data_IF_053930533278
#
_entry.id   IF_053930533278
#
_cell.length_a   1.000
_cell.length_b   1.000
_cell.length_c   1.000
_cell.angle_alpha   90.00
_cell.angle_beta   90.00
_cell.angle_gamma   90.00
#
_symmetry.space_group_name_H-M   'P 1'
#
loop_
_entity.id
_entity.type
_entity.pdbx_description
1 polymer ?
#
# COMPACT_ATOMS: atom_id res chain seq x y z
N UNK A 1 -2.19 69.00 103.43
CA UNK A 1 -3.41 70.03 104.42
C UNK A 1 -2.74 71.30 105.07
N UNK A 2 -3.67 72.17 104.58
CA UNK A 2 -3.43 73.39 104.75
C UNK A 2 -3.85 73.83 106.71
N UNK A 3 -2.76 74.06 107.97
CA UNK A 3 -2.98 74.14 108.94
C UNK A 3 -3.62 76.15 108.94
N UNK A 4 -4.60 75.70 109.93
CA UNK A 4 -5.62 77.46 109.28
C UNK A 4 -4.77 78.22 109.80
N UNK A 5 -4.32 79.18 109.28
CA UNK A 5 -3.26 80.12 109.97
C UNK A 5 -4.11 81.07 110.91
N UNK A 6 -5.10 80.88 111.12
CA UNK A 6 -6.17 81.63 112.25
C UNK A 6 -5.97 80.96 113.94
N UNK A 7 -5.00 79.62 113.57
CA UNK A 7 -4.38 78.38 114.70
C UNK A 7 -3.38 79.04 115.23
N UNK A 8 -2.11 79.28 114.45
CA UNK A 8 -1.09 80.12 114.35
C UNK A 8 -1.33 81.43 114.57
N UNK A 9 -2.04 82.03 114.23
CA UNK A 9 -2.07 83.62 115.06
C UNK A 9 -3.14 83.68 116.09
N UNK A 10 -3.59 82.90 116.87
CA UNK A 10 -4.59 82.53 118.18
C UNK A 10 -3.23 82.59 119.02
N UNK A 11 -2.13 80.92 118.96
CA UNK A 11 -1.01 81.07 119.53
C UNK A 11 -0.08 81.95 119.74
N UNK A 12 0.04 82.51 118.68
CA UNK A 12 1.09 83.64 119.01
C UNK A 12 0.75 85.13 119.33
N UNK A 13 -0.66 85.21 119.50
CA UNK A 13 -1.03 86.11 120.28
C UNK A 13 -1.58 86.25 121.47
N UNK A 14 -2.16 84.68 121.99
CA UNK A 14 -2.22 84.11 123.36
C UNK A 14 -0.48 84.22 123.91
N UNK A 15 0.34 84.64 123.54
CA UNK A 15 1.83 84.21 124.27
C UNK A 15 2.31 85.43 124.06
N UNK A 16 1.75 86.80 123.06
CA UNK A 16 2.52 87.66 123.19
C UNK A 16 1.14 88.76 124.21
N UNK A 17 0.02 88.21 124.37
CA UNK A 17 -0.66 89.28 124.97
C UNK A 17 -0.83 88.69 126.73
N UNK A 18 0.19 88.11 127.02
CA UNK A 18 0.01 87.16 128.31
C UNK A 18 1.30 88.80 129.61
N UNK A 19 2.21 89.07 128.72
CA UNK A 19 3.36 89.87 129.04
C UNK A 19 2.93 91.53 129.16
N UNK A 20 1.88 92.19 129.76
CA UNK A 20 1.81 93.23 130.84
C UNK A 20 0.87 92.75 131.94
N UNK A 21 0.88 93.42 133.06
CA UNK A 21 1.33 94.35 133.52
C UNK A 21 2.36 94.07 134.79
N UNK A 22 3.48 94.93 135.89
CA UNK A 22 4.28 93.96 136.55
C UNK A 22 3.25 94.41 138.11
N UNK A 23 3.38 93.27 138.85
CA UNK A 23 2.96 93.27 140.25
C UNK A 23 3.75 93.92 140.91
N UNK A 24 3.20 95.32 141.60
CA UNK A 24 3.69 96.48 142.22
C UNK A 24 4.26 95.84 143.94
N UNK A 25 5.80 95.77 144.65
CA UNK A 25 6.21 95.65 145.59
C UNK A 25 7.21 97.03 145.30
N UNK A 26 6.39 98.05 146.64
CA UNK A 26 7.35 99.56 145.92
C UNK A 26 8.26 99.81 146.85
N UNK A 27 9.31 99.67 146.71
CA UNK A 27 10.72 100.67 147.31
C UNK A 27 10.98 101.22 146.31
N UNK A 28 11.36 102.46 146.99
CA UNK A 28 11.62 103.96 146.60
C UNK A 28 12.80 103.84 145.73
N UNK A 29 12.67 103.65 144.92
CA UNK A 29 14.08 103.92 143.65
C UNK A 29 13.71 105.56 143.01
N UNK A 30 14.67 106.02 142.67
CA UNK A 30 14.27 107.41 142.29
C UNK A 30 13.71 107.47 140.37
N UNK A 31 12.84 108.55 140.06
CA UNK A 31 12.66 108.62 138.60
C UNK A 31 13.56 108.84 137.37
N UNK A 32 15.05 108.98 137.77
CA UNK A 32 15.80 109.07 136.98
C UNK A 32 16.33 107.31 136.43
N UNK A 33 16.15 106.54 137.56
CA UNK A 33 16.79 105.08 137.06
C UNK A 33 15.47 104.74 136.38
N UNK A 34 14.00 105.02 136.14
CA UNK A 34 13.26 104.48 135.31
C UNK A 34 13.77 104.96 133.81
N UNK A 35 14.19 106.40 134.02
CA UNK A 35 14.14 107.21 132.24
C UNK A 35 15.58 106.32 131.66
N UNK A 36 16.67 105.55 133.12
CA UNK A 36 17.37 104.65 132.40
C UNK A 36 17.27 103.60 132.05
N UNK A 37 16.30 102.62 132.50
CA UNK A 37 15.72 101.48 131.75
C UNK A 37 15.34 101.78 130.81
N UNK A 38 14.07 102.59 130.51
CA UNK A 38 13.22 102.76 129.32
C UNK A 38 14.34 103.39 128.18
N UNK A 39 15.43 103.60 128.23
CA UNK A 39 16.76 104.39 127.29
C UNK A 39 17.49 102.85 127.03
N UNK A 40 17.86 102.26 128.45
CA UNK A 40 18.55 100.69 127.92
C UNK A 40 17.09 100.04 127.04
N UNK A 41 15.80 99.72 127.12
CA UNK A 41 14.66 98.59 126.91
C UNK A 41 14.78 99.47 125.14
N UNK A 42 15.07 101.24 124.77
CA UNK A 42 15.28 101.75 124.18
C UNK A 42 16.29 100.70 123.22
N UNK A 43 17.28 101.19 123.41
CA UNK A 43 18.50 100.54 122.72
C UNK A 43 18.87 99.29 122.48
N UNK A 44 18.27 98.13 123.22
CA UNK A 44 18.57 96.70 123.06
C UNK A 44 16.85 96.51 122.15
N UNK A 45 15.85 97.17 122.42
CA UNK A 45 14.70 96.94 120.88
C UNK A 45 15.57 97.08 119.62
N UNK A 46 15.92 98.78 119.82
CA UNK A 46 16.62 99.35 118.50
C UNK A 46 17.72 98.13 117.50
N UNK A 47 18.42 97.87 118.67
CA UNK A 47 19.78 96.38 118.23
C UNK A 47 19.37 95.08 117.91
N UNK A 48 17.80 94.94 118.78
CA UNK A 48 16.82 93.58 118.03
C UNK A 48 16.74 94.04 116.78
N UNK A 49 16.27 95.43 116.34
CA UNK A 49 15.64 95.31 114.97
C UNK A 49 16.51 95.41 114.05
N UNK A 50 18.08 96.34 114.30
CA UNK A 50 18.92 96.09 113.30
C UNK A 50 19.31 94.97 113.41
N UNK A 51 19.40 94.04 114.11
CA UNK A 51 19.89 92.48 113.87
C UNK A 51 18.75 91.46 113.09
N UNK A 52 17.62 92.06 113.33
CA UNK A 52 16.17 91.66 112.19
C UNK A 52 16.80 92.13 110.96
N UNK A 53 16.89 93.46 110.61
CA UNK A 53 17.21 93.71 109.44
C UNK A 53 18.22 93.17 108.96
N UNK A 54 19.07 93.38 109.59
CA UNK A 54 20.62 92.34 108.91
C UNK A 54 20.05 91.01 108.47
N UNK A 55 18.96 90.13 109.55
CA UNK A 55 19.02 88.78 109.08
C UNK A 55 17.89 89.01 108.00
N UNK A 56 17.12 89.60 108.19
CA UNK A 56 16.64 89.92 106.38
C UNK A 56 17.59 90.53 105.28
N UNK A 57 17.97 91.21 105.49
CA UNK A 57 18.96 91.87 104.15
C UNK A 57 20.01 90.60 103.56
N UNK A 58 20.11 89.74 104.90
CA UNK A 58 21.36 88.32 104.53
C UNK A 58 20.45 87.61 103.79
N UNK A 59 19.38 86.97 104.32
CA UNK A 59 18.24 86.07 103.47
C UNK A 59 17.74 86.49 102.28
N UNK A 60 17.37 88.14 102.01
CA UNK A 60 16.80 88.71 100.55
C UNK A 60 18.14 88.46 99.67
N UNK A 61 19.89 88.51 100.35
CA UNK A 61 20.90 88.37 99.82
C UNK A 61 20.74 86.81 99.00
N UNK A 62 21.09 85.94 99.93
CA UNK A 62 20.70 84.93 99.75
C UNK A 62 19.88 84.17 98.73
N UNK A 63 18.11 84.61 98.50
CA UNK A 63 17.54 84.52 97.73
C UNK A 63 17.54 85.42 96.39
N UNK A 64 18.07 86.20 96.67
CA UNK A 64 18.46 87.03 95.22
C UNK A 64 19.58 86.00 94.28
N UNK A 65 20.84 85.71 95.33
CA UNK A 65 21.87 84.94 94.71
C UNK A 65 21.11 83.29 94.38
N UNK A 66 20.36 83.07 94.89
CA UNK A 66 19.77 81.52 94.43
C UNK A 66 18.76 81.50 93.08
N UNK A 67 17.95 82.96 92.95
CA UNK A 67 17.39 83.39 92.01
C UNK A 67 18.08 83.53 90.59
N UNK A 68 19.46 84.13 90.92
CA UNK A 68 20.13 83.96 90.21
C UNK A 68 20.46 83.09 89.92
N UNK A 69 21.09 82.10 90.17
CA UNK A 69 21.47 80.95 90.48
C UNK A 69 20.68 80.02 89.57
N UNK A 70 19.25 80.12 89.92
CA UNK A 70 18.20 79.34 89.45
C UNK A 70 17.79 79.36 87.56
N UNK A 71 18.20 81.21 87.30
CA UNK A 71 17.58 81.63 86.27
C UNK A 71 18.75 81.43 85.35
N UNK A 72 20.21 81.48 86.00
CA UNK A 72 21.46 81.17 85.03
C UNK A 72 21.18 79.65 84.88
N UNK A 73 21.29 78.58 85.50
CA UNK A 73 20.48 77.29 85.01
C UNK A 73 19.52 77.19 83.77
N UNK A 74 18.25 78.00 83.88
CA UNK A 74 17.92 77.67 83.41
C UNK A 74 18.29 78.06 81.63
N UNK A 75 19.02 79.49 81.71
CA UNK A 75 19.77 79.76 80.44
C UNK A 75 20.21 78.60 79.99
N UNK A 76 21.28 77.97 80.66
CA UNK A 76 22.12 77.05 80.38
C UNK A 76 21.32 75.99 79.54
N UNK A 77 20.23 75.33 80.77
CA UNK A 77 19.85 74.10 80.19
C UNK A 77 18.79 74.57 78.33
N UNK A 78 18.24 75.50 78.39
CA UNK A 78 17.94 76.53 77.51
C UNK A 78 18.71 76.37 76.38
N UNK A 79 20.00 76.70 76.53
CA UNK A 79 21.22 76.35 75.58
C UNK A 79 21.54 75.40 75.11
N UNK A 80 21.55 74.23 76.49
CA UNK A 80 21.73 72.40 75.61
C UNK A 80 20.46 71.99 74.88
N UNK A 81 19.63 72.16 75.21
CA UNK A 81 18.34 71.73 73.99
C UNK A 81 18.68 72.60 73.09
N UNK A 82 18.68 73.90 72.60
CA UNK A 82 19.24 73.83 71.34
C UNK A 82 20.41 73.17 70.67
N UNK A 83 21.87 72.56 71.59
CA UNK A 83 22.44 71.79 71.13
C UNK A 83 22.05 70.52 71.02
N UNK A 84 20.85 69.93 71.79
CA UNK A 84 21.00 69.11 71.84
C UNK A 84 19.55 68.29 70.62
N UNK A 85 18.91 69.27 70.61
CA UNK A 85 18.02 69.64 69.11
C UNK A 85 18.40 69.42 67.45
N UNK A 86 19.91 70.50 67.75
CA UNK A 86 20.87 70.48 66.34
C UNK A 86 21.62 68.72 66.71
N UNK A 87 21.64 68.53 67.49
CA UNK A 87 22.83 66.96 67.59
C UNK A 87 21.58 66.12 67.03
N UNK A 88 20.51 65.97 66.91
CA UNK A 88 19.08 65.06 67.20
C UNK A 88 18.52 65.28 65.27
N UNK A 89 19.47 66.60 64.99
CA UNK A 89 18.98 66.75 63.50
C UNK A 89 20.21 66.55 62.62
N UNK A 90 21.42 66.58 63.04
CA UNK A 90 22.55 66.62 62.30
C UNK A 90 22.65 64.80 62.00
N UNK A 91 22.36 64.01 63.61
CA UNK A 91 22.18 62.78 63.13
C UNK A 91 21.45 61.97 62.47
N UNK A 92 19.80 62.36 62.99
CA UNK A 92 19.14 61.94 61.80
C UNK A 92 19.28 62.35 60.32
N UNK A 93 19.93 63.82 60.07
CA UNK A 93 20.25 63.81 58.37
C UNK A 93 21.28 63.12 57.75
N UNK A 94 22.16 62.60 58.67
CA UNK A 94 23.24 61.61 58.51
C UNK A 94 22.85 60.10 58.18
N UNK A 95 21.90 59.71 59.34
CA UNK A 95 21.28 58.53 59.14
C UNK A 95 20.29 58.57 57.65
N UNK A 96 19.73 59.72 57.44
CA UNK A 96 18.94 59.79 56.31
C UNK A 96 20.01 59.96 55.22
N UNK A 97 20.96 60.51 55.34
CA UNK A 97 22.10 60.23 54.22
C UNK A 97 22.68 59.24 53.57
N UNK A 98 22.82 58.08 54.76
CA UNK A 98 23.65 56.88 55.15
C UNK A 98 22.51 55.50 54.43
N UNK A 99 20.68 55.81 54.52
CA UNK A 99 20.02 55.28 54.24
C UNK A 99 19.85 55.06 52.50
N UNK A 100 19.74 57.15 52.25
CA UNK A 100 19.62 56.99 51.04
C UNK A 100 20.60 56.19 49.81
N UNK A 101 22.21 56.60 50.37
CA UNK A 101 23.41 56.00 49.73
C UNK A 101 22.90 54.39 49.56
N UNK A 102 22.85 53.61 50.75
CA UNK A 102 22.85 51.97 50.35
C UNK A 102 21.67 51.79 49.87
N UNK A 103 19.95 52.87 49.76
CA UNK A 103 19.12 52.66 48.82
C UNK A 103 19.74 52.69 47.30
N UNK A 104 20.42 53.31 47.35
CA UNK A 104 21.27 54.03 45.61
C UNK A 104 21.84 52.94 45.10
N UNK A 105 22.69 52.33 46.08
CA UNK A 105 23.59 51.47 45.83
C UNK A 105 23.08 50.31 45.82
N UNK A 106 21.88 49.46 46.43
CA UNK A 106 21.22 49.00 46.13
C UNK A 106 20.64 48.58 44.48
N UNK A 107 20.22 49.72 44.33
CA UNK A 107 19.06 49.97 43.45
C UNK A 107 20.21 49.97 42.02
N UNK A 108 21.64 50.51 42.25
CA UNK A 108 22.46 50.14 40.95
C UNK A 108 22.98 48.84 41.10
N UNK A 109 23.34 47.86 41.57
CA UNK A 109 23.76 46.79 42.29
C UNK A 109 22.72 45.68 41.69
N UNK A 110 21.20 46.14 41.70
CA UNK A 110 20.23 45.10 41.21
C UNK A 110 20.11 45.25 39.69
N UNK A 111 19.90 46.64 39.08
CA UNK A 111 20.33 47.10 37.93
C UNK A 111 21.52 46.40 37.00
N UNK A 112 22.61 46.11 36.88
CA UNK A 112 24.16 45.89 36.97
C UNK A 112 23.86 44.01 36.99
N UNK A 113 23.26 43.51 37.92
CA UNK A 113 22.67 42.10 38.31
C UNK A 113 22.00 41.32 36.71
N UNK A 114 20.64 42.24 36.96
CA UNK A 114 19.62 41.90 36.25
C UNK A 114 20.35 42.03 34.20
N UNK A 115 21.45 43.59 34.37
CA UNK A 115 22.12 43.78 32.88
C UNK A 115 23.07 42.49 32.47
N UNK A 116 23.54 42.23 34.06
CA UNK A 116 24.85 40.59 33.50
C UNK A 116 24.03 39.42 33.34
N UNK A 117 22.99 39.41 34.21
CA UNK A 117 21.53 37.83 33.39
C UNK A 117 21.56 38.15 32.35
N UNK A 118 21.22 39.66 31.67
CA UNK A 118 20.95 39.29 30.28
C UNK A 118 21.72 38.96 29.02
N UNK A 119 22.86 39.68 29.49
CA UNK A 119 24.30 39.76 28.66
C UNK A 119 25.00 37.92 28.81
N UNK A 120 24.64 37.22 30.13
CA UNK A 120 24.86 35.41 30.18
C UNK A 120 24.15 34.84 29.06
N UNK A 121 22.39 35.47 29.10
CA UNK A 121 21.75 34.50 28.64
C UNK A 121 21.70 34.80 26.75
N UNK A 122 22.24 35.90 26.61
CA UNK A 122 22.90 36.24 25.03
C UNK A 122 23.97 35.34 25.32
N UNK A 123 24.97 35.17 25.92
CA UNK A 123 26.30 34.18 25.81
C UNK A 123 25.99 32.74 25.40
N UNK A 124 24.74 32.71 26.18
CA UNK A 124 24.74 31.59 26.17
C UNK A 124 23.63 30.76 24.92
N UNK A 125 22.93 32.04 23.97
CA UNK A 125 21.90 31.57 23.00
C UNK A 125 23.49 31.46 21.81
N UNK A 126 24.29 32.22 21.92
CA UNK A 126 25.48 32.40 21.06
C UNK A 126 26.23 31.00 20.75
N UNK A 127 26.67 30.97 22.15
CA UNK A 127 27.58 29.48 22.26
C UNK A 127 26.81 28.09 21.59
N UNK A 128 24.88 28.04 21.82
CA UNK A 128 24.60 26.97 21.28
C UNK A 128 24.23 27.12 19.77
N UNK A 129 24.11 28.26 19.01
CA UNK A 129 24.18 29.04 17.55
C UNK A 129 25.70 28.40 17.12
N UNK A 130 26.79 28.78 18.05
CA UNK A 130 28.32 28.48 17.19
C UNK A 130 28.05 27.12 17.34
N UNK A 131 27.79 26.36 18.52
CA UNK A 131 27.92 24.61 18.41
C UNK A 131 27.33 23.91 17.65
N UNK A 132 25.94 24.23 16.63
CA UNK A 132 25.07 23.96 16.09
C UNK A 132 25.89 24.02 14.56
N UNK A 133 26.42 25.35 14.61
CA UNK A 133 26.93 25.95 13.66
C UNK A 133 28.12 24.71 13.54
N UNK A 134 29.27 24.54 14.39
CA UNK A 134 30.53 23.68 14.30
C UNK A 134 30.39 22.45 14.25
N UNK A 135 28.71 21.58 14.74
CA UNK A 135 28.45 20.54 14.25
C UNK A 135 27.90 20.33 12.96
N UNK A 136 27.29 21.55 12.06
CA UNK A 136 26.80 21.74 10.83
C UNK A 136 28.45 21.55 9.91
N UNK A 137 29.23 22.61 10.24
CA UNK A 137 30.69 22.45 9.36
C UNK A 137 31.34 21.03 9.75
N UNK A 138 31.61 19.98 10.41
CA UNK A 138 32.19 18.86 10.89
C UNK A 138 31.33 18.02 9.97
N UNK A 139 30.24 18.14 9.75
CA UNK A 139 29.37 16.90 8.72
C UNK A 139 29.34 17.09 7.57
N UNK A 140 29.72 17.98 6.98
CA UNK A 140 29.92 19.05 5.86
C UNK A 140 31.05 19.27 5.30
N UNK A 141 32.88 19.13 6.19
CA UNK A 141 33.70 19.28 6.07
C UNK A 141 34.53 17.50 5.11
N UNK A 142 34.12 16.33 5.49
CA UNK A 142 34.11 15.54 4.35
C UNK A 142 34.03 15.56 3.13
N UNK A 143 32.64 16.18 2.98
CA UNK A 143 32.19 16.46 1.79
C UNK A 143 33.12 17.42 0.84
N UNK A 144 32.68 19.12 1.59
CA UNK A 144 34.08 19.84 0.73
C UNK A 144 35.12 19.42 0.64
N UNK A 145 35.82 18.61 1.03
CA UNK A 145 36.86 17.93 0.92
C UNK A 145 37.27 17.20 -0.41
N UNK A 146 36.34 16.13 -0.15
CA UNK A 146 36.13 15.19 -1.31
C UNK A 146 35.75 16.48 -2.74
N UNK A 147 34.72 17.31 -2.38
CA UNK A 147 34.70 18.07 -3.53
C UNK A 147 36.05 19.02 -4.36
N UNK A 148 36.51 19.20 -3.17
CA UNK A 148 38.09 19.96 -3.43
C UNK A 148 38.82 19.34 -4.51
N UNK A 149 39.07 17.89 -3.76
CA UNK A 149 39.69 17.06 -4.44
C UNK A 149 39.49 16.28 -5.89
N UNK A 150 37.78 16.35 -6.11
CA UNK A 150 37.14 16.20 -7.35
C UNK A 150 37.90 17.56 -8.33
N UNK A 151 37.88 19.22 -7.99
CA UNK A 151 38.43 19.59 -8.61
C UNK A 151 40.13 19.39 -9.28
N UNK A 152 40.84 19.35 -8.01
CA UNK A 152 42.34 19.40 -8.51
C UNK A 152 42.38 17.93 -9.75
N UNK A 153 41.43 17.04 -10.23
CA UNK A 153 41.77 16.04 -10.49
C UNK A 153 40.94 16.30 -11.89
N UNK A 154 39.83 17.01 -11.63
CA UNK A 154 39.43 17.41 -13.06
C UNK A 154 39.65 18.94 -13.30
N UNK A 155 40.50 19.42 -13.71
CA UNK A 155 41.11 21.18 -13.86
C UNK A 155 39.96 21.99 -15.12
N UNK A 156 39.14 21.20 -15.87
CA UNK A 156 38.09 21.49 -16.38
C UNK A 156 36.99 22.68 -15.62
N UNK A 157 36.74 22.18 -14.36
CA UNK A 157 35.99 22.81 -13.50
C UNK A 157 36.83 23.97 -13.10
N UNK A 158 36.53 25.27 -12.16
CA UNK A 158 36.95 25.85 -11.72
C UNK A 158 37.00 26.49 -9.91
N UNK A 159 35.30 26.36 -10.27
CA UNK A 159 34.45 26.14 -8.54
C UNK A 159 33.15 24.76 -8.64
N UNK A 160 33.48 24.46 -7.38
CA UNK A 160 32.43 23.92 -7.38
C UNK A 160 30.96 23.46 -7.55
N UNK A 161 30.44 24.64 -7.38
CA UNK A 161 29.07 24.86 -8.44
C UNK A 161 28.90 24.71 -9.76
N UNK A 162 30.41 24.65 -10.54
CA UNK A 162 29.64 24.75 -11.77
C UNK A 162 29.85 22.68 -12.34
N UNK A 163 30.75 22.26 -11.19
CA UNK A 163 30.69 20.82 -11.33
C UNK A 163 29.48 19.95 -11.04
N UNK A 164 28.96 21.06 -9.92
CA UNK A 164 27.71 20.01 -9.05
C UNK A 164 26.27 20.36 -10.69
N UNK A 165 26.18 21.45 -10.76
CA UNK A 165 25.39 21.83 -11.69
C UNK A 165 25.74 21.03 -13.40
N UNK A 166 27.19 20.58 -13.58
CA UNK A 166 27.13 19.34 -14.60
C UNK A 166 26.97 17.71 -14.13
N UNK A 167 26.63 17.63 -13.04
CA UNK A 167 26.38 15.89 -12.50
C UNK A 167 24.83 16.50 -11.86
N UNK A 168 24.32 17.17 -11.98
CA UNK A 168 23.02 17.65 -11.60
C UNK A 168 22.19 17.27 -13.68
N UNK A 169 22.42 18.19 -14.53
CA UNK A 169 23.11 18.05 -15.65
C UNK A 169 22.66 16.75 -16.51
N UNK A 170 23.86 15.88 -16.10
CA UNK A 170 23.72 14.45 -16.27
C UNK A 170 22.77 13.38 -15.74
N UNK A 171 22.71 13.90 -14.35
CA UNK A 171 21.86 12.86 -13.56
C UNK A 171 20.18 13.21 -14.90
N UNK A 172 19.66 14.44 -15.04
CA UNK A 172 18.51 14.96 -15.48
C UNK A 172 18.55 13.96 -17.11
N UNK A 173 19.76 14.90 -17.49
CA UNK A 173 20.11 13.38 -19.05
C UNK A 173 19.73 11.95 -18.59
N UNK A 174 20.36 11.21 -17.56
CA UNK A 174 20.44 9.76 -17.39
C UNK A 174 18.88 9.71 -16.97
N UNK A 175 18.27 10.50 -16.29
CA UNK A 175 16.55 10.20 -16.05
C UNK A 175 15.99 10.30 -17.46
N UNK A 176 16.24 11.63 -18.20
CA UNK A 176 15.23 11.61 -19.72
C UNK A 176 15.97 10.47 -20.50
N UNK A 177 17.03 10.05 -20.92
CA UNK A 177 17.37 9.11 -21.47
C UNK A 177 17.01 7.64 -21.41
N UNK A 178 16.31 7.52 -19.85
CA UNK A 178 15.60 6.00 -19.52
C UNK A 178 14.45 6.09 -19.63
N UNK A 179 13.72 7.16 -19.41
CA UNK A 179 12.23 7.47 -20.31
C UNK A 179 12.20 6.83 -21.87
N UNK A 180 13.12 7.52 -22.66
CA UNK A 180 13.35 7.37 -24.32
C UNK A 180 13.78 5.81 -23.97
N UNK A 181 14.40 5.15 -23.36
CA UNK A 181 14.67 3.60 -23.30
C UNK A 181 13.51 2.67 -23.21
N UNK A 182 12.65 3.33 -22.52
CA UNK A 182 11.31 2.34 -22.03
C UNK A 182 10.41 2.36 -23.36
N UNK A 183 9.98 3.92 -23.64
CA UNK A 183 9.23 4.09 -24.71
C UNK A 183 9.65 3.50 -26.11
N UNK A 184 10.86 3.84 -25.98
CA UNK A 184 11.32 2.48 -27.51
C UNK A 184 11.50 1.15 -27.09
N UNK A 185 11.64 1.00 -26.13
CA UNK A 185 11.33 -0.67 -25.50
C UNK A 185 9.77 -1.19 -25.60
N UNK A 186 8.99 -0.26 -25.15
CA UNK A 186 7.37 -0.29 -25.38
C UNK A 186 7.13 -0.64 -27.07
N UNK A 187 7.58 0.57 -27.61
CA UNK A 187 7.27 1.09 -29.25
C UNK A 187 8.28 -1.18 -29.83
N UNK A 188 9.21 -1.05 -29.84
CA UNK A 188 9.40 -2.38 -30.31
C UNK A 188 8.93 -3.68 -29.31
N UNK A 189 8.30 -3.27 -28.03
CA UNK A 189 7.04 -4.60 -28.08
C UNK A 189 6.16 -4.97 -28.98
N UNK A 190 5.12 -3.72 -28.99
CA UNK A 190 4.33 -3.52 -30.12
C UNK A 190 4.47 -4.10 -30.96
N UNK A 191 5.74 -3.72 -31.60
CA UNK A 191 6.31 -4.10 -33.17
C UNK A 191 6.52 -5.56 -33.10
N UNK A 192 6.91 -6.00 -32.32
CA UNK A 192 7.17 -7.76 -31.78
C UNK A 192 6.17 -8.66 -31.97
N UNK A 193 5.24 -7.89 -31.42
CA UNK A 193 3.14 -8.13 -30.99
C UNK A 193 2.88 -8.41 -32.30
N UNK A 194 2.78 -7.48 -33.13
CA UNK A 194 2.03 -6.86 -34.33
C UNK A 194 2.84 -8.00 -35.27
N UNK A 195 3.78 -8.35 -35.50
CA UNK A 195 4.62 -9.53 -36.18
C UNK A 195 4.55 -10.42 -36.15
N UNK A 196 4.41 -10.78 -34.68
CA UNK A 196 3.43 -12.66 -34.35
C UNK A 196 2.14 -12.32 -34.85
N UNK A 197 1.49 -11.71 -34.75
CA UNK A 197 -0.41 -11.80 -34.76
C UNK A 197 0.00 -12.14 -36.19
N UNK A 198 0.55 -11.49 -37.03
CA UNK A 198 0.64 -11.12 -38.44
C UNK A 198 1.33 -13.11 -39.28
N UNK A 199 2.59 -13.41 -38.14
CA UNK A 199 3.12 -14.76 -38.69
C UNK A 199 2.30 -15.96 -38.16
N UNK A 200 1.29 -15.93 -36.81
CA UNK A 200 0.46 -16.73 -36.46
C UNK A 200 -1.14 -16.94 -37.83
N UNK A 201 -1.37 -15.24 -38.09
CA UNK A 201 -2.53 -15.41 -38.86
C UNK A 201 -2.11 -15.99 -40.69
N UNK A 202 -0.50 -15.77 -40.66
CA UNK A 202 -0.13 -16.66 -41.94
C UNK A 202 -0.12 -18.27 -41.92
N UNK A 203 0.18 -18.76 -40.33
CA UNK A 203 -0.02 -20.27 -40.33
C UNK A 203 -1.17 -20.71 -40.44
N UNK A 204 -2.03 -19.83 -39.79
CA UNK A 204 -3.50 -20.34 -39.68
C UNK A 204 -4.07 -20.20 -41.07
N UNK A 205 -3.81 -19.73 -41.98
CA UNK A 205 -4.71 -19.50 -43.58
C UNK A 205 -3.78 -20.37 -44.24
N UNK A 206 -1.94 -20.94 -44.52
CA UNK A 206 -1.42 -22.07 -44.71
C UNK A 206 -2.37 -23.08 -44.39
N UNK A 207 -2.34 -23.54 -43.20
CA UNK A 207 -3.27 -24.69 -42.55
C UNK A 207 -4.57 -24.97 -42.89
N UNK A 208 -5.27 -23.49 -43.10
CA UNK A 208 -6.41 -23.84 -43.51
C UNK A 208 -6.72 -24.21 -45.71
N UNK A 209 -6.13 -23.28 -46.53
CA UNK A 209 -4.94 -23.91 -47.59
C UNK A 209 -5.04 -25.51 -47.76
N UNK A 210 -4.03 -26.02 -46.60
CA UNK A 210 -3.59 -27.32 -46.57
C UNK A 210 -4.83 -27.75 -46.57
N UNK A 211 -5.73 -27.81 -45.35
CA UNK A 211 -6.79 -29.11 -45.30
C UNK A 211 -7.94 -28.99 -46.89
N UNK A 212 -8.50 -27.36 -47.19
CA UNK A 212 -9.37 -27.37 -48.75
C UNK A 212 -8.38 -28.06 -49.89
N UNK A 213 -6.94 -28.40 -49.58
CA UNK A 213 -6.59 -28.61 -50.67
C UNK A 213 -6.18 -30.62 -50.22
N UNK A 214 -6.80 -31.20 -49.19
CA UNK A 214 -6.75 -32.40 -49.11
C UNK A 214 -8.03 -32.77 -49.55
N UNK A 215 -9.19 -31.89 -48.79
CA UNK A 215 -10.50 -32.11 -48.70
C UNK A 215 -10.91 -31.97 -50.51
N UNK A 216 -10.30 -31.17 -51.18
CA UNK A 216 -10.46 -31.39 -52.67
C UNK A 216 -9.50 -33.04 -53.49
N UNK A 217 -8.48 -33.26 -53.48
CA UNK A 217 -7.79 -34.51 -52.87
C UNK A 217 -8.91 -35.35 -52.81
N UNK A 218 -9.13 -35.81 -51.56
CA UNK A 218 -10.32 -37.13 -51.31
C UNK A 218 -11.72 -36.63 -52.20
N UNK A 219 -12.14 -35.76 -52.98
CA UNK A 219 -13.46 -35.54 -53.55
C UNK A 219 -13.06 -36.35 -55.18
N UNK A 220 -11.71 -35.53 -55.58
CA UNK A 220 -11.03 -36.00 -57.07
C UNK A 220 -10.99 -37.55 -56.94
N UNK A 221 -10.16 -38.58 -55.65
CA UNK A 221 -9.90 -39.58 -55.59
C UNK A 221 -11.44 -40.20 -55.77
N UNK A 222 -12.43 -39.92 -54.81
CA UNK A 222 -13.56 -40.65 -54.82
C UNK A 222 -14.20 -40.51 -56.29
N UNK A 223 -14.03 -38.95 -56.75
CA UNK A 223 -14.46 -39.18 -58.75
C UNK A 223 -14.01 -40.46 -59.36
N UNK A 224 -12.61 -40.56 -59.31
CA UNK A 224 -11.80 -41.25 -60.06
C UNK A 224 -12.32 -42.80 -59.87
N UNK A 225 -12.45 -43.10 -58.54
CA UNK A 225 -12.91 -44.77 -58.36
C UNK A 225 -14.27 -45.10 -58.52
N UNK A 226 -15.28 -44.06 -58.25
CA UNK A 226 -16.58 -44.03 -59.01
C UNK A 226 -16.02 -44.52 -60.70
N UNK A 227 -15.41 -43.46 -61.42
CA UNK A 227 -15.25 -43.49 -62.87
C UNK A 227 -14.70 -44.80 -63.29
N UNK A 228 -13.80 -45.79 -62.30
CA UNK A 228 -13.25 -46.93 -62.76
C UNK A 228 -13.70 -47.96 -62.22
N UNK A 229 -15.04 -48.02 -61.66
CA UNK A 229 -16.30 -48.85 -60.91
C UNK A 229 -17.16 -48.37 -62.31
N UNK A 230 -17.89 -48.09 -63.15
CA UNK A 230 -17.99 -47.65 -64.38
C UNK A 230 -17.61 -48.35 -65.62
N UNK A 231 -16.38 -47.54 -65.24
CA UNK A 231 -15.43 -48.20 -66.73
C UNK A 231 -15.08 -50.09 -66.59
N UNK A 232 -15.17 -50.38 -65.38
CA UNK A 232 -15.18 -51.80 -65.41
C UNK A 232 -16.37 -52.35 -65.61
N UNK A 233 -17.08 -51.64 -65.49
CA UNK A 233 -19.33 -52.74 -65.23
C UNK A 233 -18.99 -52.51 -67.38
N UNK A 234 -18.85 -51.47 -67.42
CA UNK A 234 -18.99 -50.84 -69.25
C UNK A 234 -17.93 -51.86 -69.99
N UNK A 235 -16.85 -52.46 -69.56
CA UNK A 235 -15.85 -53.61 -70.14
C UNK A 235 -16.99 -54.59 -70.08
N UNK A 236 -16.81 -55.21 -68.30
CA UNK A 236 -18.33 -56.43 -68.37
C UNK A 236 -19.25 -56.85 -69.13
N UNK A 237 -19.56 -55.34 -69.36
CA UNK A 237 -21.18 -55.22 -70.54
C UNK A 237 -20.80 -55.79 -71.59
N UNK A 238 -19.69 -54.60 -72.20
CA UNK A 238 -19.41 -55.15 -73.52
C UNK A 238 -18.85 -56.45 -73.64
N UNK A 239 -17.72 -57.23 -73.09
CA UNK A 239 -17.47 -58.38 -72.97
C UNK A 239 -18.83 -59.84 -73.22
N UNK A 240 -19.68 -59.36 -71.93
CA UNK A 240 -20.59 -60.20 -72.16
C UNK A 240 -21.58 -60.30 -73.45
N UNK A 241 -21.28 -58.94 -74.41
CA UNK A 241 -22.79 -58.84 -75.33
C UNK A 241 -21.61 -59.07 -76.46
N UNK A 242 -20.00 -58.91 -76.91
CA UNK A 242 -19.38 -59.85 -77.58
C UNK A 242 -19.51 -61.33 -77.64
N UNK A 243 -19.66 -61.52 -76.18
CA UNK A 243 -19.63 -63.35 -76.33
C UNK A 243 -21.26 -63.91 -76.67
N UNK A 244 -22.01 -63.24 -76.09
CA UNK A 244 -23.85 -63.30 -76.74
C UNK A 244 -23.64 -63.08 -78.30
N UNK A 245 -23.10 -62.30 -78.75
CA UNK A 245 -23.29 -62.06 -80.07
C UNK A 245 -22.28 -62.98 -81.02
N UNK A 246 -21.01 -63.49 -80.20
CA UNK A 246 -20.36 -64.81 -80.75
C UNK A 246 -21.00 -65.55 -80.75
N UNK A 247 -21.85 -66.11 -79.57
CA UNK A 247 -22.53 -67.31 -79.73
C UNK A 247 -23.85 -67.51 -80.38
N UNK A 248 -24.49 -66.41 -80.37
CA UNK A 248 -25.68 -66.01 -81.57
C UNK A 248 -24.95 -66.72 -83.12
N UNK A 249 -24.00 -65.63 -83.72
CA UNK A 249 -23.12 -65.82 -84.66
C UNK A 249 -22.70 -67.92 -85.12
N UNK A 250 -22.51 -68.62 -83.96
CA UNK A 250 -21.74 -69.82 -83.94
C UNK A 250 -23.01 -70.45 -84.03
N UNK A 251 -24.67 -69.99 -83.45
CA UNK A 251 -25.52 -71.11 -83.16
C UNK A 251 -26.10 -70.73 -84.54
N UNK A 252 -26.20 -69.43 -85.73
CA UNK A 252 -26.77 -69.25 -86.72
C UNK A 252 -25.51 -70.34 -87.70
N UNK A 253 -24.70 -69.90 -87.80
CA UNK A 253 -23.56 -70.71 -88.57
C UNK A 253 -24.14 -72.39 -88.63
N UNK A 254 -24.40 -72.73 -87.33
CA UNK A 254 -24.33 -74.38 -86.87
C UNK A 254 -26.28 -74.72 -87.51
N UNK A 255 -26.73 -73.68 -87.39
CA UNK A 255 -28.22 -74.29 -88.02
C UNK A 255 -28.31 -74.16 -89.21
N UNK A 256 -27.42 -73.24 -90.14
CA UNK A 256 -26.99 -73.33 -91.57
C UNK A 256 -26.64 -74.21 -91.79
N UNK A 257 -25.60 -75.10 -91.54
CA UNK A 257 -24.84 -76.11 -91.71
C UNK A 257 -25.37 -77.19 -91.58
N UNK A 258 -26.48 -77.60 -90.45
CA UNK A 258 -27.64 -78.69 -90.69
C UNK A 258 -28.44 -78.60 -91.45
N UNK A 259 -28.87 -77.31 -91.84
CA UNK A 259 -30.01 -77.58 -92.96
C UNK A 259 -29.31 -77.07 -94.41
N UNK A 260 -28.23 -77.12 -94.59
CA UNK A 260 -27.87 -77.52 -95.80
C UNK A 260 -27.60 -78.97 -95.99
N UNK A 261 -27.23 -79.36 -95.08
CA UNK A 261 -26.98 -80.79 -95.04
C UNK A 261 -28.28 -81.79 -95.44
N UNK A 262 -29.21 -81.11 -94.87
CA UNK A 262 -30.21 -81.67 -94.77
C UNK A 262 -31.28 -81.51 -96.20
N UNK A 263 -30.90 -80.45 -96.70
CA UNK A 263 -30.73 -80.01 -98.41
C UNK A 263 -30.52 -80.71 -99.46
N UNK A 264 -29.22 -80.99 -98.80
CA UNK A 264 -28.31 -82.09 -99.85
C UNK A 264 -28.80 -83.47 -99.42
N UNK A 265 -29.49 -83.80 -98.35
CA UNK A 265 -30.30 -85.21 -98.28
C UNK A 265 -31.43 -85.45 -99.31
N UNK A 266 -32.14 -84.39 -98.81
CA UNK A 266 -33.54 -83.95 -99.39
C UNK A 266 -33.04 -83.64 -101.15
N UNK A 267 -31.85 -83.91 -101.88
CA UNK A 267 -31.27 -83.35 -103.17
C UNK A 267 -32.40 -81.94 -103.68
N UNK A 268 -32.65 -81.16 -102.52
CA UNK A 268 -33.30 -79.60 -102.82
C UNK A 268 -32.08 -78.59 -102.54
N UNK A 269 -32.18 -77.51 -104.04
CA UNK A 269 -31.59 -76.30 -103.48
C UNK A 269 -32.01 -75.88 -102.13
N UNK A 270 -31.24 -75.00 -101.52
CA UNK A 270 -31.53 -74.28 -100.36
C UNK A 270 -32.58 -73.24 -100.50
N UNK A 271 -33.90 -73.02 -100.62
CA UNK A 271 -34.68 -72.25 -100.72
C UNK A 271 -35.09 -71.16 -99.40
N UNK A 272 -34.41 -71.26 -98.44
CA UNK A 272 -34.57 -69.99 -97.40
C UNK A 272 -33.27 -69.18 -97.27
N UNK A 273 -33.70 -67.87 -97.09
CA UNK A 273 -32.53 -67.09 -96.62
C UNK A 273 -31.29 -67.28 -95.84
N UNK A 274 -30.45 -67.02 -95.98
CA UNK A 274 -29.43 -67.31 -95.12
C UNK A 274 -29.08 -66.51 -93.36
N UNK A 275 -29.73 -65.66 -93.23
CA UNK A 275 -30.24 -65.09 -92.28
C UNK A 275 -31.58 -65.85 -91.48
N UNK A 276 -32.63 -66.18 -92.16
CA UNK A 276 -33.76 -66.78 -91.37
C UNK A 276 -33.06 -68.13 -90.70
N UNK A 277 -32.54 -68.18 -89.42
CA UNK A 277 -32.47 -69.24 -88.72
C UNK A 277 -33.23 -69.88 -87.99
N UNK A 278 -34.26 -69.39 -87.97
CA UNK A 278 -35.33 -70.04 -87.21
C UNK A 278 -36.28 -70.76 -88.52
N UNK A 279 -36.50 -70.74 -89.17
CA UNK A 279 -36.89 -71.40 -90.46
C UNK A 279 -35.46 -72.43 -90.96
N UNK A 280 -34.57 -72.22 -91.19
CA UNK A 280 -33.32 -72.77 -91.06
C UNK A 280 -33.75 -74.37 -90.10
N UNK A 281 -33.53 -73.81 -88.74
CA UNK A 281 -34.03 -75.13 -87.90
C UNK A 281 -35.37 -75.55 -87.42
N UNK A 282 -36.50 -75.07 -87.98
CA UNK A 282 -37.78 -75.85 -88.20
C UNK A 282 -37.59 -76.62 -89.49
N UNK A 283 -37.23 -76.73 -90.17
CA UNK A 283 -36.61 -77.57 -91.46
C UNK A 283 -36.02 -78.94 -90.99
N UNK A 284 -34.87 -78.64 -90.39
CA UNK A 284 -33.78 -79.65 -89.37
C UNK A 284 -34.67 -80.34 -88.49
N UNK A 285 -35.46 -79.59 -88.12
CA UNK A 285 -36.50 -80.61 -87.16
C UNK A 285 -37.68 -81.17 -87.25
N UNK A 286 -38.12 -80.26 -88.81
CA UNK A 286 -39.23 -81.98 -89.24
C UNK A 286 -38.48 -82.70 -89.95
N UNK A 287 -36.75 -82.55 -90.73
CA UNK A 287 -36.59 -83.70 -91.34
C UNK A 287 -35.95 -84.90 -90.12
N UNK A 288 -35.69 -84.26 -88.88
CA UNK A 288 -35.45 -85.05 -87.52
C UNK A 288 -36.47 -85.71 -87.48
N UNK A 289 -38.02 -85.26 -87.34
CA UNK A 289 -39.31 -86.21 -86.83
C UNK A 289 -39.65 -86.86 -87.85
N UNK A 290 -39.65 -86.75 -89.62
CA UNK A 290 -39.87 -87.32 -90.49
C UNK A 290 -38.95 -88.85 -90.62
N UNK A 291 -37.34 -88.67 -89.98
CA UNK A 291 -36.62 -89.75 -90.20
C UNK A 291 -36.64 -90.02 -88.83
N UNK A 292 -36.80 -89.93 -87.74
CA UNK A 292 -37.72 -90.56 -86.56
C UNK A 292 -39.02 -91.39 -86.79
N UNK A 293 -40.04 -90.79 -87.39
CA UNK A 293 -41.14 -91.60 -87.59
C UNK A 293 -41.27 -92.47 -88.83
N UNK A 294 -40.17 -92.17 -89.52
CA UNK A 294 -39.61 -93.68 -90.60
C UNK A 294 -39.11 -95.16 -89.63
N UNK A 295 -38.20 -94.51 -88.70
CA UNK A 295 -36.98 -95.39 -88.53
C UNK A 295 -37.91 -96.24 -87.00
N UNK A 296 -39.10 -95.74 -86.40
CA UNK A 296 -40.21 -96.15 -85.88
C UNK A 296 -41.00 -97.26 -86.24
N UNK A 297 -41.68 -96.50 -87.14
CA UNK A 297 -42.62 -97.36 -88.18
C UNK A 297 -42.06 -98.63 -88.62
N UNK A 298 -40.40 -98.86 -88.92
CA UNK A 298 -39.37 -99.92 -89.37
C UNK A 298 -39.19 -100.40 -88.27
N UNK A 299 -38.86 -100.38 -86.63
CA UNK A 299 -38.85 -100.90 -86.20
C UNK A 299 -40.36 -101.34 -85.55
N UNK A 300 -41.27 -100.79 -85.34
CA UNK A 300 -42.80 -101.03 -85.19
C UNK A 300 -42.45 -102.85 -86.49
N UNK A 301 -42.30 -102.70 -87.66
CA UNK A 301 -42.66 -103.76 -88.52
C UNK A 301 -41.69 -104.53 -88.23
N UNK A 302 -40.33 -104.54 -87.34
CA UNK A 302 -39.67 -105.28 -87.22
C UNK A 302 -40.30 -106.38 -85.80
N UNK A 303 -40.50 -105.33 -84.72
CA UNK A 303 -41.27 -105.70 -83.57
C UNK A 303 -42.72 -106.65 -83.86
N UNK A 304 -43.38 -106.71 -85.13
CA UNK A 304 -44.70 -107.49 -85.45
C UNK A 304 -44.75 -108.90 -85.76
N UNK A 305 -43.22 -109.35 -85.63
CA UNK A 305 -42.82 -110.39 -86.23
C UNK A 305 -41.92 -111.45 -85.13
N UNK A 306 -43.00 -112.28 -84.82
CA UNK A 306 -42.51 -113.09 -83.85
C UNK A 306 -41.81 -114.62 -84.37
N UNK A 307 -41.11 -115.84 -83.31
CA UNK A 307 -40.37 -115.01 -82.17
C UNK A 307 -39.19 -116.09 -82.10
N UNK A 308 -38.57 -115.84 -81.01
CA UNK A 308 -37.43 -116.23 -80.21
C UNK A 308 -36.02 -117.09 -80.62
N UNK A 309 -34.76 -117.68 -80.33
CA UNK A 309 -34.47 -117.27 -78.71
C UNK A 309 -32.80 -117.97 -78.61
N UNK A 310 -31.93 -117.71 -77.71
CA UNK A 310 -32.11 -117.36 -76.42
C UNK A 310 -30.71 -117.05 -75.86
N UNK A 311 -30.50 -116.41 -75.39
CA UNK A 311 -29.15 -115.78 -74.31
C UNK A 311 -27.90 -115.48 -74.84
N UNK A 312 -26.83 -114.76 -74.28
CA UNK A 312 -26.60 -114.07 -72.57
C UNK A 312 -25.72 -114.64 -71.94
N UNK A 313 -25.75 -113.24 -70.94
CA UNK A 313 -24.53 -113.19 -70.09
C UNK A 313 -23.23 -112.32 -69.85
N UNK A 314 -22.96 -111.35 -69.03
CA UNK A 314 -22.08 -110.53 -68.65
C UNK A 314 -21.76 -109.17 -69.18
N UNK A 315 -21.41 -107.60 -68.97
CA UNK A 315 -20.94 -108.05 -67.45
C UNK A 315 -19.92 -107.40 -67.36
N UNK A 316 -18.76 -106.59 -66.83
CA UNK A 316 -19.94 -104.97 -66.06
C UNK A 316 -18.87 -103.74 -66.92
N UNK A 317 -18.64 -102.66 -66.06
CA UNK A 317 -17.77 -101.21 -66.06
C UNK A 317 -17.60 -100.59 -67.10
N UNK A 318 -17.73 -99.23 -67.43
CA UNK A 318 -17.51 -98.77 -66.06
C UNK A 318 -18.08 -97.24 -66.11
N UNK A 319 -18.17 -96.81 -64.78
CA UNK A 319 -18.59 -95.17 -64.71
C UNK A 319 -17.21 -94.39 -65.35
N UNK A 320 -17.98 -93.01 -65.90
CA UNK A 320 -16.47 -92.41 -65.80
C UNK A 320 -17.27 -91.08 -65.04
N UNK A 321 -17.37 -90.82 -63.73
CA UNK A 321 -17.78 -89.92 -62.94
C UNK A 321 -17.03 -88.74 -63.18
N UNK A 322 -16.99 -87.88 -63.86
CA UNK A 322 -16.13 -86.90 -64.02
C UNK A 322 -16.19 -85.49 -62.82
N UNK A 323 -16.17 -85.63 -61.86
CA UNK A 323 -16.24 -85.02 -60.72
C UNK A 323 -15.14 -84.20 -60.78
N UNK A 324 -15.25 -82.80 -61.90
CA UNK A 324 -14.38 -81.72 -61.84
C UNK A 324 -15.18 -80.84 -60.83
N UNK A 325 -14.76 -81.08 -59.27
CA UNK A 325 -14.97 -80.36 -57.89
C UNK A 325 -13.60 -79.56 -57.44
N UNK A 326 -13.28 -78.70 -58.62
CA UNK A 326 -11.97 -77.52 -58.21
C UNK A 326 -12.26 -76.39 -59.27
N UNK A 327 -12.63 -75.58 -59.04
CA UNK A 327 -12.83 -74.79 -57.41
C UNK A 327 -14.05 -73.75 -57.20
N UNK A 328 -15.31 -74.37 -56.42
CA UNK A 328 -15.39 -73.22 -55.86
C UNK A 328 -15.12 -73.16 -54.69
N UNK A 329 -14.46 -72.11 -54.56
CA UNK A 329 -13.96 -71.53 -53.47
C UNK A 329 -14.60 -70.05 -53.85
N UNK A 330 -15.58 -69.67 -53.05
CA UNK A 330 -16.10 -68.69 -52.37
C UNK A 330 -16.34 -68.54 -50.62
N UNK A 331 -15.58 -67.23 -49.92
CA UNK A 331 -16.10 -67.76 -48.87
C UNK A 331 -14.82 -69.10 -47.44
N UNK A 332 -14.81 -68.30 -46.36
CA UNK A 332 -13.16 -68.69 -45.98
C UNK A 332 -13.50 -68.91 -44.77
N UNK A 333 -12.55 -70.20 -43.97
CA UNK A 333 -12.55 -70.21 -42.20
C UNK A 333 -12.21 -68.60 -41.92
N UNK A 334 -12.51 -68.92 -40.57
CA UNK A 334 -12.42 -67.74 -39.36
C UNK A 334 -11.29 -67.40 -38.53
N UNK A 335 -11.09 -66.51 -37.39
CA UNK A 335 -9.92 -66.48 -36.82
C UNK A 335 -9.01 -66.27 -37.16
N UNK A 336 -8.30 -64.80 -36.72
CA UNK A 336 -6.77 -65.10 -37.35
C UNK A 336 -6.79 -63.14 -36.55
N UNK A 337 -7.19 -61.79 -35.85
CA UNK A 337 -6.37 -60.87 -35.12
C UNK A 337 -7.84 -59.89 -35.71
N UNK A 338 -7.46 -58.79 -35.44
CA UNK A 338 -8.93 -57.70 -35.07
C UNK A 338 -8.81 -56.69 -36.04
N UNK A 339 -10.25 -56.48 -37.03
CA UNK A 339 -10.39 -55.36 -37.53
C UNK A 339 -11.62 -54.76 -36.76
N UNK A 340 -11.33 -53.72 -35.62
CA UNK A 340 -12.29 -52.48 -35.13
C UNK A 340 -12.48 -51.39 -35.39
N UNK A 341 -13.41 -51.87 -36.53
CA UNK A 341 -13.88 -50.87 -37.60
C UNK A 341 -15.88 -50.35 -36.71
N UNK A 342 -15.42 -49.66 -36.28
CA UNK A 342 -17.36 -49.34 -35.32
C UNK A 342 -18.05 -49.24 -36.99
N UNK A 343 -19.36 -49.76 -37.12
CA UNK A 343 -20.36 -48.86 -37.11
C UNK A 343 -21.38 -48.40 -36.02
N UNK A 344 -22.38 -47.28 -36.21
CA UNK A 344 -23.34 -46.85 -35.45
C UNK A 344 -24.37 -47.39 -35.63
N UNK A 345 -25.29 -47.48 -34.69
CA UNK A 345 -26.51 -47.64 -34.44
C UNK A 345 -26.59 -46.94 -33.41
N UNK A 346 -27.93 -46.00 -33.57
CA UNK A 346 -28.71 -45.40 -32.23
C UNK A 346 -29.69 -45.39 -31.36
N UNK A 347 -30.44 -44.86 -30.96
CA UNK A 347 -31.89 -45.06 -30.37
C UNK A 347 -32.14 -46.08 -29.36
N UNK A 348 -32.05 -45.76 -28.56
CA UNK A 348 -33.09 -46.13 -27.16
C UNK A 348 -33.18 -47.91 -26.57
N UNK A 349 -33.18 -48.02 -25.27
CA UNK A 349 -33.77 -47.44 -24.09
C UNK A 349 -33.69 -48.29 -23.04
N UNK A 350 -33.90 -47.48 -21.81
CA UNK A 350 -34.25 -48.40 -20.74
C UNK A 350 -33.12 -47.89 -19.28
N UNK A 351 -33.62 -47.67 -18.25
CA UNK A 351 -33.13 -47.18 -16.76
C UNK A 351 -32.03 -48.47 -16.15
N UNK A 352 -31.58 -48.15 -15.41
CA UNK A 352 -31.28 -48.58 -13.71
C UNK A 352 -30.24 -47.31 -13.21
N UNK A 353 -30.17 -47.36 -12.34
CA UNK A 353 -29.18 -46.28 -11.38
C UNK A 353 -28.67 -47.33 -10.59
N UNK A 354 -27.14 -46.78 -10.12
CA UNK A 354 -26.70 -46.85 -8.75
C UNK A 354 -24.97 -46.16 -8.64
N UNK A 355 -25.09 -45.24 -7.60
CA UNK A 355 -24.03 -44.48 -7.05
C UNK A 355 -22.53 -44.92 -7.24
N UNK A 356 -21.60 -44.33 -7.90
CA UNK A 356 -20.65 -43.70 -6.78
C UNK A 356 -19.89 -42.94 -7.47
#
# INVERSE_FOLDING_TARGET
MAVPWEEYFRLALQEKISLKIPGQNVEHLPPVLHLLEKRRELVDVDRSLQAQKEVFQTRMAVLKQRWEQVKQKERELKGSFVHFDKFLQDTEARRSRALQRAAEERRRASRQEAEALRLRAQLEKLRREREELQHRLQRLEPCARLLGQVLELLPEFQRVPELVARFEGLADMQVALRLTERQRLEELEEARGRLQQLRDAWQDEVLRQSQQRVQLLEHLEAARERTLCWESKWIQIQNTAAAKTLLLGRTRMAALNLFQLVCQHKRQPPALDIEDTEGQLEQVKLFILDRSSMLTSFRRAQASLDPGEQGGRGTPEKEVYISCRVCAKWCPPEMGGPCSLRLPCGVQEGHIASAK
#
